data_IF_350212721880
#
_entry.id   IF_350212721880
#
_cell.length_a   1.000
_cell.length_b   1.000
_cell.length_c   1.000
_cell.angle_alpha   90.00
_cell.angle_beta   90.00
_cell.angle_gamma   90.00
#
_symmetry.space_group_name_H-M   'P 1'
#
loop_
_entity.id
_entity.type
_entity.pdbx_description
1 polymer ?
#
# COMPACT_ATOMS: atom_id res chain seq x y z
N UNK A 1 -35.44 43.51 -8.28
CA UNK A 1 -35.35 42.34 -7.25
C UNK A 1 -34.78 41.71 -7.64
N UNK A 2 -33.54 40.69 -7.47
CA UNK A 2 -33.12 39.50 -8.54
C UNK A 2 -33.67 38.03 -7.31
N UNK A 3 -33.97 37.44 -8.21
CA UNK A 3 -34.26 36.01 -7.91
C UNK A 3 -33.00 35.38 -6.70
N UNK A 4 -33.26 35.18 -5.62
CA UNK A 4 -32.43 34.51 -4.72
C UNK A 4 -32.47 33.27 -5.11
N UNK A 5 -31.38 32.70 -6.00
CA UNK A 5 -31.14 31.37 -6.44
C UNK A 5 -31.07 30.25 -5.31
N UNK A 6 -31.79 29.38 -4.92
CA UNK A 6 -31.55 28.60 -3.89
C UNK A 6 -30.36 27.29 -3.68
N UNK A 7 -29.56 28.32 -2.99
CA UNK A 7 -27.94 27.65 -2.84
C UNK A 7 -27.83 26.61 -1.93
N UNK A 8 -29.37 25.94 -1.20
CA UNK A 8 -29.03 24.93 -0.17
C UNK A 8 -28.99 23.43 -1.24
N UNK A 9 -29.60 23.86 -1.95
CA UNK A 9 -30.35 22.47 -2.77
C UNK A 9 -29.13 21.93 -3.66
N UNK A 10 -28.47 23.41 -4.60
CA UNK A 10 -26.91 22.95 -4.61
C UNK A 10 -26.03 22.67 -4.05
N UNK A 11 -25.64 23.01 -2.59
CA UNK A 11 -24.84 22.46 -1.72
C UNK A 11 -25.20 21.33 -1.24
N UNK A 12 -26.58 20.75 -0.92
CA UNK A 12 -26.59 19.51 -0.63
C UNK A 12 -26.21 18.50 -1.66
N UNK A 13 -26.78 18.64 -3.10
CA UNK A 13 -26.54 17.96 -4.27
C UNK A 13 -24.66 17.71 -4.51
N UNK A 14 -23.74 18.89 -4.15
CA UNK A 14 -22.39 18.53 -4.00
C UNK A 14 -21.88 18.09 -3.39
N UNK A 15 -22.49 18.08 -1.81
CA UNK A 15 -22.07 17.39 -0.71
C UNK A 15 -22.48 16.24 -0.52
N UNK A 16 -23.33 15.28 -1.32
CA UNK A 16 -24.08 14.03 -1.73
C UNK A 16 -23.13 13.55 -2.89
N UNK A 17 -22.62 14.64 -3.64
CA UNK A 17 -21.31 13.70 -4.64
C UNK A 17 -20.37 14.13 -4.19
N UNK A 18 -19.71 14.82 -3.40
CA UNK A 18 -18.27 14.16 -2.10
C UNK A 18 -18.28 12.96 -1.60
N UNK A 19 -19.61 12.64 -0.83
CA UNK A 19 -19.48 11.76 0.29
C UNK A 19 -19.28 9.90 -1.08
N UNK A 20 -20.31 10.56 -2.24
CA UNK A 20 -19.86 9.27 -3.36
C UNK A 20 -18.89 8.58 -4.50
N UNK A 21 -17.92 9.79 -3.81
CA UNK A 21 -16.71 9.73 -4.47
C UNK A 21 -16.04 9.20 -3.64
N UNK A 22 -15.87 8.57 -2.28
CA UNK A 22 -15.11 8.05 -1.83
C UNK A 22 -15.87 6.39 -1.80
N UNK A 23 -15.31 5.30 -2.47
CA UNK A 23 -15.96 4.44 -2.64
C UNK A 23 -15.83 3.35 -3.57
N UNK A 24 -14.64 3.86 -4.34
CA UNK A 24 -14.12 2.19 -5.39
C UNK A 24 -12.45 2.39 -4.46
N UNK A 25 -12.92 1.76 -3.33
CA UNK A 25 -12.06 1.54 -2.33
C UNK A 25 -11.48 -0.04 -3.12
N UNK A 26 -10.33 -0.04 -3.86
CA UNK A 26 -9.75 -1.37 -4.40
C UNK A 26 -9.20 -1.67 -3.34
N UNK A 27 -9.59 -2.93 -2.97
CA UNK A 27 -9.20 -3.85 -1.45
C UNK A 27 -7.55 -3.74 -1.63
N UNK A 28 -6.67 -3.53 -0.83
CA UNK A 28 -5.28 -4.04 -1.21
C UNK A 28 -4.88 -4.63 -0.46
N UNK A 29 -5.15 -6.75 -1.10
CA UNK A 29 -4.71 -7.54 -0.75
C UNK A 29 -3.61 -8.26 -0.51
N UNK A 30 -3.00 -8.62 0.76
CA UNK A 30 -1.91 -8.84 1.18
C UNK A 30 -1.13 -9.72 0.28
N UNK A 31 -0.13 -10.04 -0.44
CA UNK A 31 0.53 -10.96 -1.36
C UNK A 31 1.53 -11.79 -0.50
N UNK A 32 2.34 -11.15 0.73
CA UNK A 32 3.60 -11.30 0.84
C UNK A 32 3.64 -11.06 2.32
N UNK A 33 4.61 -11.17 2.88
CA UNK A 33 5.10 -10.94 4.79
C UNK A 33 6.28 -10.77 4.60
N UNK A 34 7.19 -9.68 5.22
CA UNK A 34 8.43 -9.90 4.97
C UNK A 34 8.62 -9.83 6.72
N UNK A 35 9.48 -11.00 6.81
CA UNK A 35 10.60 -11.97 8.07
C UNK A 35 11.82 -11.12 7.70
N UNK A 36 11.82 -10.40 8.92
CA UNK A 36 13.65 -10.08 9.39
C UNK A 36 13.77 -10.65 10.97
N UNK A 37 15.17 -10.33 11.49
CA UNK A 37 15.50 -10.73 12.06
C UNK A 37 15.27 -9.97 13.33
N UNK A 38 14.84 -8.83 13.09
CA UNK A 38 14.43 -7.72 13.66
C UNK A 38 13.04 -7.88 14.82
N UNK A 39 12.61 -8.36 15.84
CA UNK A 39 11.90 -8.85 16.56
C UNK A 39 10.47 -7.98 16.83
N UNK A 40 10.74 -6.37 16.39
CA UNK A 40 10.37 -5.09 16.77
C UNK A 40 10.45 -4.00 15.92
N UNK A 41 9.61 -3.22 15.37
CA UNK A 41 9.94 -2.01 14.81
C UNK A 41 10.88 -1.05 15.54
N UNK A 42 10.82 -1.20 16.98
CA UNK A 42 11.91 -0.53 17.59
C UNK A 42 13.08 -1.10 17.69
N UNK A 43 14.11 -0.19 17.37
CA UNK A 43 15.64 -1.05 17.33
C UNK A 43 16.13 -1.07 15.60
N UNK A 44 14.82 -0.47 15.01
CA UNK A 44 15.74 -1.25 12.97
C UNK A 44 16.57 0.22 12.75
N UNK A 45 17.62 0.25 12.37
CA UNK A 45 18.55 1.46 12.00
C UNK A 45 17.70 1.99 11.04
N UNK A 46 17.73 3.34 11.59
CA UNK A 46 17.25 4.62 10.57
C UNK A 46 18.25 4.62 9.46
N UNK A 47 19.26 4.25 8.87
CA UNK A 47 20.32 3.91 7.92
C UNK A 47 20.09 2.96 7.51
N UNK A 48 19.50 2.17 5.88
CA UNK A 48 19.49 1.36 5.34
C UNK A 48 21.15 1.07 4.87
N UNK A 49 21.27 -0.65 5.18
CA UNK A 49 23.19 -0.66 4.36
C UNK A 49 23.92 -0.34 5.77
N UNK A 50 23.66 -0.05 6.69
CA UNK A 50 25.12 -0.39 7.33
C UNK A 50 25.27 -2.00 7.75
N UNK A 51 24.40 -2.43 7.48
CA UNK A 51 24.49 -4.18 8.14
C UNK A 51 24.26 -4.59 6.90
N UNK A 52 25.38 -5.23 5.87
CA UNK A 52 25.36 -6.07 4.92
C UNK A 52 25.22 -7.44 4.82
N UNK A 53 24.66 -8.03 6.15
CA UNK A 53 24.77 -9.12 6.40
C UNK A 53 23.66 -9.94 6.83
N UNK A 54 22.74 -8.20 6.85
CA UNK A 54 21.69 -8.73 7.33
C UNK A 54 20.23 -9.06 5.97
N UNK A 55 19.95 -10.32 6.36
CA UNK A 55 19.11 -10.98 5.38
C UNK A 55 17.28 -10.82 6.08
N UNK A 56 16.84 -10.45 4.52
CA UNK A 56 15.28 -10.68 5.06
C UNK A 56 14.71 -11.39 4.14
N UNK A 57 13.43 -12.39 4.35
CA UNK A 57 12.67 -13.35 3.49
C UNK A 57 11.34 -12.99 3.45
N UNK A 58 11.25 -12.71 2.13
CA UNK A 58 9.70 -12.25 1.95
C UNK A 58 8.73 -13.69 1.47
N UNK A 59 7.80 -13.88 2.35
CA UNK A 59 7.42 -14.95 2.32
C UNK A 59 5.54 -15.07 1.73
N UNK A 60 5.43 -15.28 -0.15
CA UNK A 60 4.28 -15.29 -0.10
C UNK A 60 2.94 -16.09 0.25
N UNK A 61 1.94 -15.37 0.56
CA UNK A 61 0.68 -16.21 0.72
C UNK A 61 0.56 -17.20 -0.41
N UNK A 62 0.12 -18.57 0.39
CA UNK A 62 0.38 -19.94 -0.45
C UNK A 62 -0.65 -19.58 -1.95
N UNK A 63 -1.29 -19.02 -2.07
CA UNK A 63 -2.22 -18.61 -3.34
C UNK A 63 -1.50 -18.14 -4.04
N UNK A 64 -0.12 -17.05 -3.94
CA UNK A 64 0.83 -16.28 -4.82
C UNK A 64 2.02 -17.13 -4.82
N UNK A 65 2.43 -17.99 -4.24
CA UNK A 65 3.52 -18.99 -4.53
C UNK A 65 3.54 -19.52 -5.72
N UNK A 66 3.51 -18.92 -6.89
CA UNK A 66 4.20 -19.27 -8.55
C UNK A 66 5.30 -19.03 -8.83
N UNK A 67 6.63 -19.49 -8.74
CA UNK A 67 7.41 -19.26 -9.45
C UNK A 67 7.19 -18.54 -10.79
N UNK A 68 6.36 -18.57 -11.77
CA UNK A 68 5.91 -17.93 -12.90
C UNK A 68 6.13 -16.20 -12.70
N UNK A 69 5.76 -16.10 -11.36
CA UNK A 69 5.25 -14.63 -10.99
C UNK A 69 6.45 -13.81 -10.67
N UNK A 70 7.98 -14.73 -10.64
CA UNK A 70 8.91 -14.03 -9.86
C UNK A 70 10.13 -14.34 -10.98
N UNK A 71 9.95 -14.99 -11.83
CA UNK A 71 10.92 -14.97 -13.26
C UNK A 71 11.60 -13.75 -13.81
N UNK A 72 12.69 -14.01 -14.07
CA UNK A 72 13.24 -12.94 -14.68
C UNK A 72 14.00 -11.89 -13.76
N UNK A 73 13.25 -11.80 -12.41
CA UNK A 73 13.49 -11.06 -11.17
C UNK A 73 15.03 -11.09 -10.95
N UNK A 74 16.03 -12.63 -11.00
CA UNK A 74 17.44 -12.53 -10.72
C UNK A 74 18.12 -12.09 -11.46
N UNK A 75 17.93 -11.38 -12.63
CA UNK A 75 18.38 -10.07 -13.53
C UNK A 75 18.59 -8.99 -13.30
N UNK A 76 17.47 -8.77 -11.95
CA UNK A 76 17.95 -7.26 -11.31
C UNK A 76 18.91 -7.16 -10.23
N UNK A 77 19.52 -6.14 -9.71
CA UNK A 77 20.37 -6.03 -8.53
C UNK A 77 19.30 -5.42 -6.90
N UNK A 78 17.94 -4.40 -7.14
CA UNK A 78 17.38 -3.97 -6.61
C UNK A 78 15.66 -4.00 -6.86
N UNK A 79 15.05 -3.97 -5.64
CA UNK A 79 13.45 -4.43 -6.42
C UNK A 79 13.15 -3.34 -5.47
N UNK A 80 11.88 -3.08 -5.65
CA UNK A 80 10.80 -1.88 -5.35
C UNK A 80 9.65 -2.98 -4.22
N UNK A 81 9.33 -2.26 -3.33
CA UNK A 81 8.40 -3.63 -2.39
C UNK A 81 7.55 -2.22 -2.00
N UNK A 82 6.53 -2.92 -2.07
CA UNK A 82 5.46 -1.63 -2.09
C UNK A 82 4.83 -2.02 -0.44
N UNK A 83 4.46 -1.76 0.70
CA UNK A 83 4.21 -1.96 1.42
C UNK A 83 2.92 -1.55 2.60
N UNK A 84 1.99 -2.03 3.42
CA UNK A 84 1.22 -1.27 3.91
C UNK A 84 1.71 -1.44 5.46
N UNK A 85 2.55 -0.48 6.35
CA UNK A 85 2.76 -0.14 7.66
C UNK A 85 0.98 -0.96 8.30
N UNK A 86 1.48 -1.89 8.98
CA UNK A 86 0.15 -1.62 10.46
C UNK A 86 0.37 -0.97 11.76
#
# INVERSE_FOLDING_TARGET
>A
MPEYKDYRKQKVDVMQKVEAADAESIPMKVIAYIHTDFPTKFGIPRQSGIVGELKSTIVFEPEYRNPDALRGIEGFTHIWLIWAFS
#
